data_IF_513373683107
#
_entry.id   IF_513373683107
#
_cell.length_a   1.000
_cell.length_b   1.000
_cell.length_c   1.000
_cell.angle_alpha   90.00
_cell.angle_beta   90.00
_cell.angle_gamma   90.00
#
_symmetry.space_group_name_H-M   'P 1'
#
loop_
_entity.id
_entity.type
_entity.pdbx_description
1 polymer ?
#
# COMPACT_ATOMS: atom_id res chain seq x y z
N UNK A 1 -14.01 -25.82 -20.83
CA UNK A 1 -13.70 -24.25 -21.24
C UNK A 1 -12.26 -24.06 -20.73
N UNK A 2 -11.12 -23.99 -20.74
CA UNK A 2 -9.69 -23.80 -19.98
C UNK A 2 -9.89 -22.18 -19.99
N UNK A 3 -10.04 -22.16 -18.35
CA UNK A 3 -9.54 -20.52 -18.26
C UNK A 3 -8.10 -20.14 -17.95
N UNK A 4 -7.98 -19.38 -19.18
CA UNK A 4 -6.51 -18.93 -19.25
C UNK A 4 -6.89 -17.88 -17.89
N UNK A 5 -5.52 -17.93 -16.73
CA UNK A 5 -5.15 -17.38 -15.80
C UNK A 5 -4.87 -15.93 -16.72
N UNK A 6 -5.01 -15.01 -16.18
CA UNK A 6 -4.52 -13.39 -16.53
C UNK A 6 -3.17 -13.53 -15.78
N UNK A 7 -2.13 -13.22 -16.77
CA UNK A 7 -0.84 -13.01 -16.24
C UNK A 7 -1.06 -11.53 -15.89
N UNK A 8 -1.47 -11.20 -14.33
CA UNK A 8 -1.33 -10.08 -13.47
C UNK A 8 0.23 -9.44 -13.10
N UNK A 9 1.24 -9.84 -13.30
CA UNK A 9 2.03 -9.39 -13.38
C UNK A 9 2.71 -8.91 -14.79
N UNK A 10 3.05 -7.27 -14.68
CA UNK A 10 3.81 -6.44 -15.49
C UNK A 10 5.25 -7.29 -15.44
N UNK A 11 5.88 -6.96 -16.95
CA UNK A 11 7.00 -7.06 -17.36
C UNK A 11 8.14 -6.97 -16.44
N UNK A 12 9.29 -7.78 -16.13
CA UNK A 12 10.50 -7.13 -15.10
C UNK A 12 11.35 -6.02 -15.39
N UNK A 13 11.12 -5.57 -16.61
CA UNK A 13 11.70 -4.22 -17.00
C UNK A 13 10.73 -3.46 -15.91
N UNK A 14 9.49 -3.21 -16.11
CA UNK A 14 8.52 -2.65 -15.39
C UNK A 14 8.73 -2.11 -13.77
N UNK A 15 9.48 -3.06 -13.26
CA UNK A 15 9.92 -2.82 -11.67
C UNK A 15 11.38 -2.23 -11.29
N UNK A 16 12.01 -1.37 -12.47
CA UNK A 16 13.54 -1.08 -12.83
C UNK A 16 13.13 0.31 -12.61
N UNK A 17 13.83 0.99 -11.88
CA UNK A 17 14.21 2.71 -12.25
C UNK A 17 13.56 3.28 -11.04
N UNK A 18 12.65 4.73 -11.86
CA UNK A 18 12.13 5.73 -10.86
C UNK A 18 10.77 5.55 -10.71
N UNK A 19 10.28 4.47 -11.01
CA UNK A 19 8.55 3.91 -10.74
C UNK A 19 8.26 4.41 -9.53
N UNK A 20 7.06 4.63 -9.51
CA UNK A 20 6.47 4.79 -8.06
C UNK A 20 5.05 3.54 -7.94
N UNK A 21 5.00 2.75 -6.84
CA UNK A 21 4.69 1.41 -6.77
C UNK A 21 3.60 1.15 -5.19
N UNK A 22 2.17 1.02 -5.82
CA UNK A 22 1.84 0.63 -4.78
C UNK A 22 1.71 -1.00 -4.64
N UNK A 23 2.28 -1.19 -3.44
CA UNK A 23 2.03 -2.55 -3.03
C UNK A 23 1.15 -3.12 -2.19
N UNK A 24 0.75 -4.46 -2.17
CA UNK A 24 0.26 -4.88 -0.86
C UNK A 24 0.59 -6.37 -0.95
N UNK A 25 1.38 -6.72 0.54
CA UNK A 25 1.71 -7.92 0.72
C UNK A 25 0.73 -8.43 1.85
N UNK A 26 0.15 -9.92 1.22
CA UNK A 26 -0.77 -10.79 2.16
C UNK A 26 0.19 -11.84 3.15
N UNK A 27 -0.23 -12.14 4.26
CA UNK A 27 0.56 -13.13 4.91
C UNK A 27 -0.67 -14.40 4.48
N UNK A 28 0.06 -15.67 4.48
CA UNK A 28 -0.68 -16.92 4.13
C UNK A 28 -1.52 -17.10 4.63
N UNK A 29 -2.64 -17.31 4.46
CA UNK A 29 -4.09 -17.63 4.44
C UNK A 29 -5.00 -16.73 5.26
N UNK A 30 -4.17 -15.16 4.77
CA UNK A 30 -4.85 -13.83 6.17
C UNK A 30 -4.97 -14.13 7.31
N UNK A 31 -3.76 -15.26 7.85
CA UNK A 31 -4.07 -15.31 9.42
C UNK A 31 -2.89 -14.01 9.91
N UNK A 32 -3.66 -13.54 10.97
CA UNK A 32 -3.33 -12.42 11.37
C UNK A 32 -2.13 -11.77 12.61
N UNK A 33 -0.84 -12.50 12.01
CA UNK A 33 0.24 -12.04 12.54
C UNK A 33 1.04 -11.02 13.19
N UNK A 34 0.45 -10.71 12.84
CA UNK A 34 0.55 -9.06 13.08
C UNK A 34 -0.15 -7.72 13.62
N UNK A 35 -1.04 -8.96 14.44
CA UNK A 35 -2.14 -8.44 15.87
C UNK A 35 -1.43 -8.10 17.19
N UNK A 36 -0.20 -9.12 17.17
CA UNK A 36 1.53 -9.07 17.60
C UNK A 36 1.90 -7.94 17.34
N UNK A 37 2.00 -6.65 17.80
CA UNK A 37 2.49 -5.38 17.39
C UNK A 37 4.32 -5.52 17.63
N UNK A 38 4.46 -6.40 18.41
CA UNK A 38 6.38 -6.29 18.74
C UNK A 38 6.56 -7.13 17.03
N UNK A 39 5.94 -8.36 16.96
CA UNK A 39 6.72 -8.43 15.28
C UNK A 39 6.13 -7.56 14.17
N UNK A 40 5.05 -6.66 14.15
CA UNK A 40 4.59 -6.01 13.26
C UNK A 40 5.90 -5.13 13.72
N UNK A 41 6.40 -4.19 14.06
CA UNK A 41 7.52 -3.30 14.57
C UNK A 41 8.77 -3.51 13.80
N UNK A 42 9.11 -4.81 14.31
CA UNK A 42 10.53 -5.92 13.57
C UNK A 42 10.23 -5.99 11.99
N UNK A 43 9.08 -6.18 11.76
CA UNK A 43 8.64 -5.94 10.14
C UNK A 43 9.26 -4.59 9.23
N UNK A 44 8.30 -3.75 10.02
CA UNK A 44 8.50 -2.24 9.58
C UNK A 44 10.08 -2.16 9.99
N UNK A 45 10.80 -2.30 10.76
CA UNK A 45 12.06 -2.20 10.88
C UNK A 45 12.63 -2.30 9.64
N UNK A 46 11.97 -3.99 8.87
CA UNK A 46 12.68 -4.40 8.00
C UNK A 46 12.91 -3.73 6.85
N UNK A 47 11.56 -2.93 6.45
CA UNK A 47 10.86 -2.52 5.38
C UNK A 47 11.69 -1.10 5.21
N UNK A 48 11.82 -0.31 6.31
CA UNK A 48 12.31 1.01 6.28
C UNK A 48 13.57 0.48 5.90
N UNK A 49 14.67 -0.53 6.57
CA UNK A 49 15.78 -0.61 6.30
C UNK A 49 16.55 -0.93 4.55
N UNK A 50 15.72 -1.70 4.53
CA UNK A 50 15.76 -2.70 3.21
C UNK A 50 15.36 -1.46 2.10
N UNK A 51 14.40 -1.06 2.24
CA UNK A 51 13.44 -0.16 0.97
C UNK A 51 15.00 1.09 0.82
N UNK A 52 15.65 1.70 1.71
CA UNK A 52 17.13 2.64 1.99
C UNK A 52 18.11 1.43 0.90
N UNK A 53 18.28 0.84 1.56
CA UNK A 53 19.20 -0.33 1.09
C UNK A 53 19.03 -0.77 -0.94
N UNK A 54 17.92 -0.26 -0.59
CA UNK A 54 17.69 -0.84 -2.21
C UNK A 54 17.60 0.42 -3.24
N UNK A 55 17.83 1.53 -2.54
CA UNK A 55 17.23 3.40 -3.64
C UNK A 55 15.74 3.29 -3.69
N UNK A 56 14.83 3.06 -2.79
CA UNK A 56 13.41 3.36 -2.52
C UNK A 56 13.00 4.54 -1.31
N UNK A 57 12.49 5.44 -1.83
CA UNK A 57 11.69 6.08 -1.12
C UNK A 57 10.56 5.78 -0.26
N UNK A 58 10.33 6.16 1.08
CA UNK A 58 8.87 5.33 1.45
C UNK A 58 8.30 6.61 1.78
N UNK A 59 7.06 6.85 1.03
CA UNK A 59 6.41 7.84 1.10
C UNK A 59 4.81 7.25 1.81
N UNK A 60 4.50 5.85 2.07
CA UNK A 60 3.34 5.54 2.76
C UNK A 60 3.62 3.90 3.50
N UNK A 61 3.18 3.57 4.68
CA UNK A 61 3.02 2.07 4.98
C UNK A 61 2.10 2.01 5.86
N UNK A 62 1.35 0.75 5.62
CA UNK A 62 0.24 0.10 6.83
C UNK A 62 0.29 -0.74 7.24
N UNK A 63 0.76 -1.75 8.27
CA UNK A 63 0.85 -2.88 8.71
C UNK A 63 -0.30 -3.05 9.06
N UNK A 64 -1.74 -4.05 8.51
CA UNK A 64 -2.61 -4.57 9.03
C UNK A 64 -2.51 -5.98 9.61
N UNK A 65 -3.22 -6.44 10.23
CA UNK A 65 -2.76 -7.78 10.82
C UNK A 65 -2.51 -9.19 10.00
N UNK A 66 -3.26 -8.82 9.36
CA UNK A 66 -2.94 -10.07 7.89
C UNK A 66 -2.84 -9.67 6.85
N UNK A 67 -1.96 -8.36 6.68
CA UNK A 67 -1.40 -7.78 5.65
C UNK A 67 -0.57 -6.39 5.53
N UNK A 68 0.17 -6.24 4.91
CA UNK A 68 0.92 -4.76 4.41
C UNK A 68 0.86 -4.11 3.57
N UNK A 69 0.42 -3.19 3.50
CA UNK A 69 0.05 -1.61 2.18
C UNK A 69 1.75 -0.97 2.67
N UNK A 70 2.14 -0.69 1.21
CA UNK A 70 3.26 0.37 1.23
C UNK A 70 3.06 1.21 -0.13
N UNK A 71 3.37 2.35 -0.48
CA UNK A 71 4.13 3.37 -1.15
C UNK A 71 5.68 3.65 -1.32
N UNK A 72 5.94 3.36 -2.38
CA UNK A 72 7.72 3.49 -3.05
C UNK A 72 7.88 3.92 -3.97
N UNK A 73 9.02 5.12 -4.08
CA UNK A 73 9.48 5.49 -5.23
C UNK A 73 11.05 4.42 -5.44
N UNK A 74 11.37 4.05 -6.49
CA UNK A 74 12.80 4.23 -6.93
C UNK A 74 13.54 5.45 -7.16
N UNK A 75 14.33 5.89 -6.46
CA UNK A 75 15.19 6.85 -6.15
C UNK A 75 16.33 6.81 -7.36
N UNK A 76 16.73 5.43 -7.49
CA UNK A 76 17.86 5.62 -8.44
C UNK A 76 17.48 4.62 -9.84
N UNK A 77 18.49 4.90 -11.26
CA UNK A 77 18.28 3.69 -12.27
C UNK A 77 18.53 2.07 -12.24
N UNK A 78 19.03 1.77 -10.93
CA UNK A 78 19.02 0.73 -10.21
C UNK A 78 18.03 -0.18 -9.05
N UNK A 79 17.36 1.09 -8.99
CA UNK A 79 15.99 0.34 -7.91
C UNK A 79 15.36 -0.42 -8.42
N UNK A 80 14.81 -1.53 -7.62
CA UNK A 80 14.40 -2.99 -8.32
C UNK A 80 13.09 -3.36 -7.26
N UNK A 81 11.94 -3.51 -7.54
CA UNK A 81 11.08 -3.49 -6.25
C UNK A 81 11.36 -5.16 -6.47
N UNK A 82 11.11 -5.90 -7.13
CA UNK A 82 10.68 -7.47 -6.85
C UNK A 82 12.39 -7.48 -6.11
N UNK A 83 13.11 -7.75 -6.01
CA UNK A 83 14.47 -7.95 -5.10
C UNK A 83 14.06 -7.30 -3.41
N UNK A 84 13.52 -5.88 -3.29
CA UNK A 84 13.19 -4.92 -2.26
C UNK A 84 12.13 -5.83 -1.41
N UNK A 85 10.87 -6.53 -2.19
CA UNK A 85 9.91 -7.27 -1.80
C UNK A 85 10.13 -8.66 -1.48
N UNK A 86 11.27 -9.57 -1.79
CA UNK A 86 11.91 -10.93 -1.63
C UNK A 86 12.71 -10.41 -0.73
N UNK A 87 13.52 -10.07 -0.57
CA UNK A 87 14.52 -9.19 1.00
C UNK A 87 13.66 -8.94 1.92
N UNK A 88 12.90 -8.34 1.77
CA UNK A 88 11.69 -8.40 3.00
C UNK A 88 11.09 -9.15 3.07
N UNK A 89 10.48 -9.93 2.64
CA UNK A 89 9.33 -11.48 2.95
C UNK A 89 10.30 -12.11 3.25
N UNK A 90 11.69 -12.97 3.30
CA UNK A 90 12.94 -13.66 3.76
C UNK A 90 13.04 -13.29 4.76
N UNK A 91 13.41 -12.15 5.37
CA UNK A 91 13.89 -11.49 6.72
C UNK A 91 12.63 -10.97 7.51
N UNK A 92 11.51 -11.24 7.14
CA UNK A 92 10.70 -11.20 7.95
C UNK A 92 9.95 -12.73 8.55
N UNK A 93 9.87 -13.49 7.18
CA UNK A 93 9.75 -14.61 7.44
C UNK A 93 10.81 -15.39 8.52
N UNK A 94 11.66 -15.20 8.47
CA UNK A 94 13.09 -15.50 9.04
C UNK A 94 12.88 -15.14 11.06
N UNK A 95 12.53 -13.85 10.77
CA UNK A 95 12.00 -13.83 12.44
C UNK A 95 10.85 -13.93 12.73
N UNK A 96 10.20 -14.62 12.15
CA UNK A 96 8.88 -15.37 12.45
C UNK A 96 8.86 -16.75 12.77
N UNK A 97 9.48 -17.50 11.95
CA UNK A 97 10.41 -18.42 12.14
C UNK A 97 10.24 -19.44 13.56
N UNK A 98 10.27 -19.04 14.67
CA UNK A 98 10.00 -19.64 15.93
C UNK A 98 8.51 -19.04 16.81
N UNK A 99 8.35 -18.73 16.30
CA UNK A 99 6.79 -17.99 16.51
C UNK A 99 5.11 -18.95 15.95
N UNK A 100 5.34 -19.50 14.91
CA UNK A 100 4.69 -20.43 13.90
C UNK A 100 4.94 -21.32 12.98
N UNK A 101 4.08 -21.91 12.95
CA UNK A 101 4.24 -23.18 11.91
C UNK A 101 4.48 -22.89 10.46
N UNK A 102 5.20 -22.92 9.61
CA UNK A 102 4.10 -22.53 7.90
C UNK A 102 5.06 -20.91 7.83
N UNK A 103 4.45 -21.01 6.06
CA UNK A 103 4.84 -19.56 5.48
C UNK A 103 3.98 -18.70 5.82
N UNK A 104 5.49 -17.04 6.46
CA UNK A 104 4.34 -16.11 7.24
C UNK A 104 3.43 -15.32 5.92
N UNK A 105 4.15 -15.34 4.51
CA UNK A 105 3.17 -14.44 3.43
C UNK A 105 3.07 -15.40 2.02
N UNK A 106 2.34 -14.93 1.79
CA UNK A 106 1.61 -15.55 0.09
C UNK A 106 2.68 -15.49 -0.74
N UNK A 107 3.00 -16.38 -1.62
CA UNK A 107 3.89 -16.51 -3.00
C UNK A 107 3.69 -15.29 -3.38
N UNK A 108 2.61 -14.93 -3.68
CA UNK A 108 2.07 -13.71 -4.87
C UNK A 108 2.33 -12.24 -4.43
N UNK A 109 2.25 -11.45 -4.40
CA UNK A 109 1.54 -9.83 -3.78
C UNK A 109 0.94 -8.95 -5.33
N UNK A 110 0.12 -8.28 -4.43
CA UNK A 110 -0.42 -7.45 -5.39
C UNK A 110 0.25 -5.91 -5.79
N UNK A 111 0.40 -5.89 -6.87
CA UNK A 111 1.23 -3.72 -7.19
C UNK A 111 0.14 -3.44 -8.54
N UNK A 112 0.72 -1.88 -8.23
CA UNK A 112 -0.07 -1.40 -9.16
C UNK A 112 0.88 0.00 -9.09
N UNK A 113 1.37 0.07 -10.67
CA UNK A 113 2.67 1.08 -10.73
C UNK A 113 1.64 2.49 -11.09
N UNK A 114 1.88 3.86 -10.53
CA UNK A 114 1.61 5.27 -9.97
C UNK A 114 2.00 5.86 -11.44
N UNK A 115 1.08 6.51 -12.40
CA UNK A 115 1.15 6.87 -13.71
C UNK A 115 1.28 8.59 -13.82
N UNK A 116 0.33 9.41 -12.57
CA UNK A 116 0.26 10.53 -12.13
C UNK A 116 0.87 10.76 -10.60
N UNK A 117 1.95 11.78 -10.54
CA UNK A 117 2.52 12.25 -9.55
C UNK A 117 1.36 12.77 -8.68
N UNK A 118 0.34 13.74 -9.12
CA UNK A 118 -0.46 13.63 -8.25
C UNK A 118 -1.68 13.02 -7.68
N UNK A 119 -1.11 11.78 -8.25
CA UNK A 119 -2.28 10.44 -7.28
C UNK A 119 -1.52 10.09 -5.83
N UNK A 120 -0.16 10.82 -6.00
CA UNK A 120 0.63 9.71 -4.16
C UNK A 120 0.07 10.52 -3.15
N UNK A 121 -0.22 11.62 -2.96
CA UNK A 121 -0.72 11.71 -1.70
C UNK A 121 -2.06 10.61 -1.74
N UNK A 122 -2.91 10.79 -2.38
CA UNK A 122 -4.14 10.41 -2.43
C UNK A 122 -3.96 8.63 -1.92
N UNK A 123 -3.15 8.18 -2.82
CA UNK A 123 -2.77 6.73 -2.75
C UNK A 123 -1.93 6.58 -0.95
N UNK A 124 -1.48 7.46 -0.73
CA UNK A 124 -1.04 7.64 0.67
C UNK A 124 -2.08 7.32 1.84
N UNK A 125 -2.90 8.82 2.02
CA UNK A 125 -4.55 8.66 2.44
C UNK A 125 -5.01 7.20 2.55
N UNK A 126 -5.18 6.80 1.63
CA UNK A 126 -5.91 5.44 1.35
C UNK A 126 -5.32 4.47 2.29
N UNK A 127 -3.62 4.31 2.28
CA UNK A 127 -2.98 3.53 2.53
C UNK A 127 -3.41 3.86 4.14
N UNK A 128 -3.23 5.02 4.81
CA UNK A 128 -3.58 5.02 6.35
C UNK A 128 -4.91 5.13 6.71
N UNK A 129 -6.05 5.59 5.98
CA UNK A 129 -6.93 5.03 6.23
C UNK A 129 -7.53 3.53 6.46
N UNK A 130 -6.55 2.93 6.02
CA UNK A 130 -6.97 1.77 6.11
C UNK A 130 -7.42 0.72 7.75
N UNK A 131 -6.74 1.44 8.89
CA UNK A 131 -6.93 0.55 9.86
C UNK A 131 -8.18 1.54 10.65
N UNK A 132 -9.14 2.50 10.27
CA UNK A 132 -10.06 3.18 9.94
C UNK A 132 -11.13 2.69 9.54
N UNK A 133 -11.27 1.97 8.06
CA UNK A 133 -11.69 1.48 7.35
C UNK A 133 -12.45 0.09 8.10
N UNK A 134 -11.33 -0.44 8.98
CA UNK A 134 -11.27 -2.07 9.35
C UNK A 134 -11.95 -2.07 10.62
N UNK A 135 -12.28 -0.92 11.48
CA UNK A 135 -12.68 -0.62 12.72
C UNK A 135 -11.24 -0.85 13.78
N UNK A 136 -10.19 -0.76 13.38
CA UNK A 136 -9.03 -1.04 14.55
C UNK A 136 -8.84 0.11 15.09
N UNK A 137 -8.94 1.22 14.68
CA UNK A 137 -9.03 2.69 15.29
C UNK A 137 -9.67 3.63 14.94
N UNK A 138 -10.34 4.86 15.97
CA UNK A 138 -10.98 5.54 15.45
C UNK A 138 -10.28 6.56 14.57
N UNK A 139 -8.59 7.07 14.71
CA UNK A 139 -8.34 7.74 14.06
C UNK A 139 -7.02 7.26 13.46
N UNK A 140 -6.71 7.55 12.18
CA UNK A 140 -5.76 6.62 11.44
C UNK A 140 -4.20 7.38 11.97
N UNK A 141 -4.36 8.78 12.56
CA UNK A 141 -3.15 9.08 13.23
C UNK A 141 -2.45 8.04 14.30
N UNK A 142 -2.75 7.38 15.21
CA UNK A 142 -2.71 6.52 16.48
C UNK A 142 -2.80 5.16 16.37
N UNK A 143 -2.76 4.35 14.93
CA UNK A 143 -2.64 3.20 14.66
C UNK A 143 -0.98 3.11 14.26
N UNK A 144 -0.37 2.34 15.44
CA UNK A 144 0.76 1.88 15.61
C UNK A 144 1.92 1.76 14.59
N UNK A 145 1.23 0.98 13.59
CA UNK A 145 1.90 -0.05 12.52
C UNK A 145 1.82 0.74 11.00
N UNK A 146 1.55 1.99 11.48
CA UNK A 146 1.56 2.97 10.09
C UNK A 146 2.57 4.42 10.16
N UNK A 147 2.46 4.98 8.75
CA UNK A 147 3.73 5.81 9.29
C UNK A 147 4.25 6.24 7.16
N UNK A 148 5.28 6.92 7.53
CA UNK A 148 5.38 7.91 6.29
C UNK A 148 7.43 8.50 6.62
N UNK A 149 8.00 8.06 5.55
CA UNK A 149 9.51 8.60 5.96
C UNK A 149 9.63 9.89 4.87
N UNK A 150 8.95 10.25 4.28
CA UNK A 150 9.09 11.36 2.87
C UNK A 150 7.85 12.44 3.41
N UNK A 151 6.62 12.09 3.89
CA UNK A 151 5.17 13.00 4.10
C UNK A 151 4.72 13.43 5.65
N UNK A 152 4.46 14.41 5.73
CA UNK A 152 4.03 14.88 7.12
C UNK A 152 2.46 13.69 7.87
N UNK A 153 2.79 12.95 7.17
CA UNK A 153 1.58 11.91 6.67
C UNK A 153 0.26 12.12 8.22
N UNK A 154 0.78 12.55 9.51
CA UNK A 154 -0.13 12.66 10.46
C UNK A 154 -0.97 14.34 9.91
N UNK A 155 -0.32 15.43 9.47
CA UNK A 155 -1.26 16.82 8.62
C UNK A 155 -2.04 15.75 7.60
N UNK A 156 -1.57 14.87 6.60
CA UNK A 156 -2.17 14.68 5.89
C UNK A 156 -3.83 14.13 6.15
N UNK A 157 -3.41 13.32 6.88
CA UNK A 157 -4.61 12.28 7.64
C UNK A 157 -5.60 12.91 8.28
N UNK A 158 -5.33 14.29 8.66
CA UNK A 158 -6.19 15.35 9.35
C UNK A 158 -7.26 15.58 8.63
N UNK A 159 -7.16 16.06 6.96
CA UNK A 159 -7.62 16.50 6.03
C UNK A 159 -8.52 15.22 5.09
N UNK A 160 -7.81 13.73 5.87
CA UNK A 160 -8.58 12.79 4.78
C UNK A 160 -10.29 12.95 4.57
N UNK A 161 -10.10 12.43 3.23
CA UNK A 161 -11.57 12.35 2.58
C UNK A 161 -11.24 10.60 2.41
N UNK A 162 -12.89 9.78 1.69
CA UNK A 162 -13.18 8.87 2.04
C UNK A 162 -12.79 7.99 0.16
N UNK A 163 -11.66 8.72 -0.22
CA UNK A 163 -10.84 8.45 -1.58
C UNK A 163 -10.72 6.78 -1.66
N UNK A 164 -10.88 6.32 -2.97
CA UNK A 164 -10.52 4.61 -3.66
C UNK A 164 -9.63 5.19 -4.57
N UNK A 165 -8.21 4.22 -4.66
CA UNK A 165 -8.22 3.85 -6.08
C UNK A 165 -8.79 3.34 -7.05
N UNK A 166 -9.38 3.74 -8.18
CA UNK A 166 -10.05 3.42 -9.20
C UNK A 166 -9.33 1.75 -9.26
N UNK A 167 -8.07 1.61 -9.46
CA UNK A 167 -7.77 0.40 -9.63
C UNK A 167 -7.88 -0.66 -8.67
N UNK A 168 -8.66 -0.26 -7.32
CA UNK A 168 -9.24 -1.25 -6.52
C UNK A 168 -10.90 -1.44 -6.49
N UNK A 169 -11.05 -0.91 -7.67
CA UNK A 169 -12.35 -1.20 -7.64
C UNK A 169 -12.95 -2.52 -8.34
N UNK A 170 -11.72 -2.60 -9.55
CA UNK A 170 -11.63 -3.32 -10.68
C UNK A 170 -11.26 -5.08 -9.81
N UNK A 171 -11.10 -5.33 -8.49
CA UNK A 171 -10.85 -6.54 -8.21
C UNK A 171 -11.96 -7.37 -8.16
N UNK A 172 -12.37 -8.62 -8.15
CA UNK A 172 -12.97 -9.65 -7.87
C UNK A 172 -13.17 -9.87 -6.72
N UNK A 173 -14.04 -9.33 -6.48
CA UNK A 173 -14.22 -9.82 -4.44
C UNK A 173 -14.50 -8.32 -3.24
N UNK A 174 -14.33 -7.02 -4.15
CA UNK A 174 -14.50 -6.26 -3.65
C UNK A 174 -16.07 -5.80 -3.74
N UNK A 175 -16.51 -5.86 -2.01
CA UNK A 175 -18.12 -5.64 -2.64
C UNK A 175 -18.44 -4.20 -3.13
N UNK A 176 -19.42 -4.92 -4.25
CA UNK A 176 -20.60 -3.73 -4.99
C UNK A 176 -21.24 -2.59 -3.80
N UNK A 177 -21.22 -1.25 -3.76
CA UNK A 177 -21.90 -0.62 -3.03
C UNK A 177 -23.09 -0.76 -3.75
N UNK A 178 -24.34 -1.36 -2.93
CA UNK A 178 -25.39 -1.48 -3.53
C UNK A 178 -26.46 -0.41 -4.22
N UNK A 179 -25.74 0.43 -4.91
CA UNK A 179 -25.96 1.91 -5.53
C UNK A 179 -25.46 2.13 -7.05
N UNK A 180 -26.38 1.27 -7.69
CA UNK A 180 -25.27 1.03 -9.40
C UNK A 180 -25.80 2.52 -10.13
N UNK A 181 -24.90 3.83 -9.39
CA UNK A 181 -24.30 5.16 -10.07
C UNK A 181 -22.65 5.27 -9.77
N UNK A 182 -22.48 5.06 -11.40
CA UNK A 182 -20.93 6.26 -11.80
C UNK A 182 -20.68 7.06 -10.53
N UNK A 183 -19.70 7.39 -10.55
CA UNK A 183 -19.73 9.24 -9.93
C UNK A 183 -19.58 9.62 -11.28
N UNK A 184 -20.41 10.97 -11.22
CA UNK A 184 -20.53 11.94 -12.50
C UNK A 184 -19.24 12.80 -11.91
N UNK A 185 -18.17 12.90 -12.50
CA UNK A 185 -16.92 13.66 -12.87
C UNK A 185 -17.21 14.64 -12.30
N UNK A 186 -16.85 15.26 -11.41
CA UNK A 186 -17.18 16.55 -10.67
C UNK A 186 -16.64 17.40 -11.96
N UNK A 187 -17.75 18.67 -11.41
CA UNK A 187 -17.64 19.93 -12.75
C UNK A 187 -16.18 21.59 -11.60
N UNK A 188 -15.63 21.72 -12.15
CA UNK A 188 -14.67 22.63 -11.69
C UNK A 188 -15.37 23.71 -11.15
N UNK A 189 -14.42 24.42 -9.79
CA UNK A 189 -15.46 25.53 -9.44
C UNK A 189 -15.20 26.60 -10.08
N UNK A 190 -16.34 27.40 -9.99
CA UNK A 190 -16.66 28.72 -11.23
C UNK A 190 -15.37 29.85 -10.80
N UNK A 191 -14.49 30.40 -11.35
CA UNK A 191 -13.95 31.51 -11.27
C UNK A 191 -15.07 32.64 -10.94
N UNK A 192 -14.92 33.18 -9.43
CA UNK A 192 -15.63 34.38 -9.03
C UNK A 192 -15.16 35.45 -9.33
N UNK A 193 -16.13 36.29 -10.48
CA UNK A 193 -15.45 37.73 -11.22
C UNK A 193 -16.16 38.56 -9.99
N UNK A 194 -14.67 39.84 -9.36
CA UNK A 194 -15.14 40.73 -9.04
C UNK A 194 -15.72 41.45 -10.19
N UNK A 195 -16.87 42.26 -9.59
CA UNK A 195 -17.31 43.77 -10.02
C UNK A 195 -16.80 44.77 -9.36
N UNK A 196 -16.66 45.75 -9.86
CA UNK A 196 -16.08 47.12 -9.12
C UNK A 196 -17.19 47.76 -8.15
#
# INVERSE_FOLDING_TARGET
MSFTRKKIRLAPRNYVGYGIYFVTLCTHDRTPHFADTSLGHVALGHLISLSARHSFLLHAFCLMPDHLHFLAEGNAPQSNLLPLVTAFKQRTAFAHKNRAAGPLWQSKFYDHILRAPDELESVACYIWANPVRKSLCEDATVYPLSGSRTLNWKKLCAHWEDWRPPWKESLPGSPRNERGESPQTGAKPGATKKTL
#
